data_IF_942536768402
#
_entry.id   IF_942536768402
#
_cell.length_a   1.000
_cell.length_b   1.000
_cell.length_c   1.000
_cell.angle_alpha   90.00
_cell.angle_beta   90.00
_cell.angle_gamma   90.00
#
_symmetry.space_group_name_H-M   'P 1'
#
loop_
_entity.id
_entity.type
_entity.pdbx_description
1 polymer ?
#
# COMPACT_ATOMS: atom_id res chain seq x y z
N UNK A 1 -19.45 -5.14 25.04
CA UNK A 1 -19.03 -4.11 24.13
C UNK A 1 -19.56 -4.40 22.63
N UNK A 2 -20.64 -3.37 22.73
CA UNK A 2 -21.87 -3.39 21.52
C UNK A 2 -20.62 -3.66 20.22
N UNK A 3 -21.05 -4.15 19.50
CA UNK A 3 -20.56 -4.54 17.95
C UNK A 3 -20.40 -3.13 17.34
N UNK A 4 -19.59 -2.07 16.93
CA UNK A 4 -20.17 -0.94 16.72
C UNK A 4 -20.08 -1.20 14.88
N UNK A 5 -21.08 -1.08 14.53
CA UNK A 5 -21.01 -1.20 12.69
C UNK A 5 -20.57 -0.08 11.97
N UNK A 6 -19.22 -0.89 12.20
CA UNK A 6 -17.83 0.04 11.43
C UNK A 6 -18.29 0.44 9.89
N UNK A 7 -19.26 -0.04 9.38
CA UNK A 7 -19.34 -0.55 7.65
C UNK A 7 -20.04 1.29 7.58
N UNK A 8 -21.32 1.42 8.58
CA UNK A 8 -22.02 2.63 8.44
C UNK A 8 -20.94 3.69 9.08
N UNK A 9 -20.05 3.74 9.59
CA UNK A 9 -19.06 4.32 9.83
C UNK A 9 -17.89 5.06 8.87
N UNK A 10 -17.50 3.89 8.33
CA UNK A 10 -16.98 3.88 6.88
C UNK A 10 -17.17 3.91 5.86
N UNK A 11 -18.71 4.46 5.79
CA UNK A 11 -19.27 5.02 4.46
C UNK A 11 -18.79 6.20 3.42
N UNK A 12 -18.82 7.29 4.68
CA UNK A 12 -18.31 8.53 4.16
C UNK A 12 -17.01 8.36 3.88
N UNK A 13 -15.99 7.69 4.23
CA UNK A 13 -14.49 7.38 4.14
C UNK A 13 -14.29 6.88 2.74
N UNK A 14 -14.91 5.56 2.54
CA UNK A 14 -15.12 4.75 1.42
C UNK A 14 -15.76 5.46 0.64
N UNK A 15 -16.26 6.16 0.36
CA UNK A 15 -16.87 7.22 -0.83
C UNK A 15 -15.97 8.09 -1.00
N UNK A 16 -15.45 9.02 0.11
CA UNK A 16 -14.44 10.10 -0.61
C UNK A 16 -13.04 9.28 -1.17
N UNK A 17 -12.33 7.87 -0.66
CA UNK A 17 -11.34 7.18 -1.16
C UNK A 17 -11.39 5.63 -1.80
N UNK A 18 -12.15 5.22 -1.26
CA UNK A 18 -12.14 3.42 -1.74
C UNK A 18 -12.03 3.57 -2.96
N UNK A 19 -12.40 4.35 -4.06
CA UNK A 19 -11.75 4.18 -5.56
C UNK A 19 -11.01 4.90 -6.13
N UNK A 20 -10.03 5.53 -5.56
CA UNK A 20 -8.73 6.14 -5.48
C UNK A 20 -7.72 4.71 -5.57
N UNK A 21 -7.07 5.46 -7.21
CA UNK A 21 -5.47 4.45 -7.57
C UNK A 21 -5.26 4.87 -6.41
N UNK A 22 -3.89 3.51 -6.71
CA UNK A 22 -2.51 3.65 -6.10
C UNK A 22 -2.19 4.99 -6.41
N UNK A 23 -0.84 5.91 -5.79
CA UNK A 23 -0.28 7.03 -6.37
C UNK A 23 0.88 6.90 -7.72
N UNK A 24 1.50 5.19 -7.77
CA UNK A 24 2.20 5.11 -8.44
C UNK A 24 2.25 4.83 -9.63
N UNK A 25 2.31 5.56 -10.91
CA UNK A 25 1.47 5.86 -12.06
C UNK A 25 2.31 4.71 -12.98
N UNK A 26 1.26 3.16 -13.10
CA UNK A 26 2.07 2.30 -13.91
C UNK A 26 0.73 2.22 -15.37
N UNK A 27 1.25 1.64 -16.30
CA UNK A 27 0.42 1.44 -17.14
C UNK A 27 -0.44 -0.42 -16.88
N UNK A 28 0.47 -1.15 -16.95
CA UNK A 28 0.02 -2.60 -16.55
C UNK A 28 0.94 -3.28 -15.17
N UNK A 29 0.17 -4.72 -15.29
CA UNK A 29 0.96 -5.21 -13.86
C UNK A 29 2.57 -5.80 -13.91
N UNK A 30 3.19 -5.83 -14.91
CA UNK A 30 4.51 -5.58 -14.78
C UNK A 30 5.07 -4.30 -14.31
N UNK A 31 5.11 -3.19 -14.35
CA UNK A 31 5.15 -1.94 -14.09
C UNK A 31 4.74 -1.76 -12.81
N UNK A 32 3.70 -2.44 -12.31
CA UNK A 32 2.79 -2.27 -11.30
C UNK A 32 3.94 -2.76 -10.01
N UNK A 33 4.39 -4.15 -10.61
CA UNK A 33 5.07 -5.21 -9.58
C UNK A 33 6.60 -4.85 -9.11
N UNK A 34 6.98 -3.83 -10.42
CA UNK A 34 8.46 -3.30 -10.00
C UNK A 34 8.35 -1.87 -9.76
N UNK A 35 7.59 -1.13 -9.92
CA UNK A 35 7.18 0.10 -9.23
C UNK A 35 7.16 -0.04 -7.70
N UNK A 36 6.32 -1.26 -7.46
CA UNK A 36 5.61 -1.29 -5.80
C UNK A 36 7.31 -2.09 -4.90
N UNK A 37 8.35 -2.67 -5.82
CA UNK A 37 9.42 -2.73 -4.99
C UNK A 37 10.44 -1.62 -4.89
N UNK A 38 10.53 -0.76 -5.80
CA UNK A 38 11.19 0.60 -5.50
C UNK A 38 11.29 1.11 -4.93
N UNK A 39 9.52 1.19 -4.72
CA UNK A 39 8.83 2.06 -3.49
C UNK A 39 9.51 1.86 -2.04
N UNK A 40 9.58 0.66 -1.93
CA UNK A 40 9.60 0.37 -0.69
C UNK A 40 10.43 1.28 0.29
N UNK A 41 10.26 2.14 1.00
CA UNK A 41 11.25 2.84 2.03
C UNK A 41 11.30 3.69 0.74
N UNK A 42 10.64 4.33 -0.04
CA UNK A 42 11.05 5.77 -0.90
C UNK A 42 10.02 6.21 -1.38
N UNK A 43 9.50 6.90 -1.96
CA UNK A 43 8.49 7.96 -2.32
C UNK A 43 7.53 7.86 -3.62
N UNK A 44 6.21 7.60 -3.62
CA UNK A 44 5.65 6.98 -4.64
C UNK A 44 5.88 8.30 -6.28
N UNK A 45 6.31 9.34 -5.87
CA UNK A 45 6.59 10.59 -6.81
C UNK A 45 8.32 10.15 -7.09
N UNK A 46 8.73 10.32 -6.19
CA UNK A 46 10.57 9.75 -6.76
C UNK A 46 10.51 8.21 -7.93
N UNK A 47 9.84 7.51 -7.75
CA UNK A 47 9.63 6.41 -8.28
C UNK A 47 8.77 6.69 -9.73
N UNK A 48 7.60 7.30 -9.83
CA UNK A 48 6.95 7.92 -10.84
C UNK A 48 8.27 8.67 -12.04
N UNK A 49 8.73 8.90 -11.00
CA UNK A 49 9.99 10.45 -11.94
C UNK A 49 10.83 9.60 -12.92
N UNK A 50 11.34 8.30 -12.49
CA UNK A 50 12.15 7.51 -13.10
C UNK A 50 11.62 6.20 -13.67
N UNK A 51 10.50 6.01 -13.51
CA UNK A 51 9.71 4.87 -14.24
C UNK A 51 9.91 4.84 -15.66
N UNK A 52 9.82 6.12 -16.06
CA UNK A 52 9.77 6.25 -17.52
C UNK A 52 11.25 6.16 -18.42
N UNK A 53 11.78 6.08 -18.07
CA UNK A 53 13.31 6.03 -18.31
C UNK A 53 13.77 4.60 -18.21
N UNK A 54 13.30 3.34 -17.08
CA UNK A 54 13.14 2.89 -16.74
C UNK A 54 12.59 1.40 -17.54
N UNK A 55 11.31 2.17 -17.44
CA UNK A 55 10.60 1.19 -18.62
C UNK A 55 10.76 0.98 -20.25
N UNK A 56 11.48 2.41 -20.67
CA UNK A 56 11.76 2.35 -21.84
C UNK A 56 13.12 1.37 -22.04
N UNK A 57 13.47 1.11 -21.51
CA UNK A 57 15.07 0.21 -21.47
C UNK A 57 14.51 -1.13 -21.48
N UNK A 58 13.79 -1.72 -20.16
CA UNK A 58 13.17 -2.73 -19.84
C UNK A 58 11.71 -2.63 -20.04
N UNK A 59 11.33 -2.94 -21.37
CA UNK A 59 9.73 -2.83 -21.01
C UNK A 59 9.04 -4.22 -21.01
N UNK A 60 9.63 -5.21 -20.46
CA UNK A 60 8.98 -6.45 -19.77
C UNK A 60 10.23 -7.47 -18.86
N UNK A 61 9.68 -8.02 -18.41
CA UNK A 61 10.04 -9.10 -17.30
C UNK A 61 11.23 -10.12 -18.18
N UNK A 62 11.09 -10.26 -19.54
CA UNK A 62 12.13 -10.63 -20.20
C UNK A 62 13.18 -10.31 -20.74
N UNK A 63 13.04 -8.69 -20.89
CA UNK A 63 14.02 -8.20 -20.67
C UNK A 63 14.93 -8.21 -19.70
N UNK A 64 14.23 -7.79 -18.28
CA UNK A 64 15.02 -7.94 -17.36
C UNK A 64 15.88 -9.00 -16.67
N UNK A 65 14.94 -10.28 -17.15
CA UNK A 65 15.60 -11.36 -16.89
C UNK A 65 17.34 -11.82 -17.77
N UNK A 66 17.41 -10.80 -18.40
CA UNK A 66 18.56 -11.22 -19.51
C UNK A 66 19.55 -9.92 -18.64
N UNK A 67 18.95 -9.07 -18.06
CA UNK A 67 20.24 -7.77 -17.31
C UNK A 67 20.92 -8.44 -16.22
N UNK A 68 21.68 -8.07 -15.94
CA UNK A 68 22.35 -8.01 -14.53
C UNK A 68 22.59 -6.98 -13.39
N UNK A 69 22.23 -7.16 -12.21
CA UNK A 69 21.34 -6.27 -11.14
C UNK A 69 22.48 -4.62 -11.67
N UNK A 70 23.52 -4.86 -11.64
CA UNK A 70 24.50 -3.36 -12.35
C UNK A 70 24.33 -2.72 -13.17
N UNK A 71 23.61 -3.44 -14.23
CA UNK A 71 23.30 -2.49 -15.11
C UNK A 71 21.75 -2.00 -15.19
N UNK A 72 21.19 -1.87 -13.66
CA UNK A 72 19.43 -1.50 -13.26
C UNK A 72 20.29 -0.08 -12.65
N UNK A 73 21.32 -0.11 -11.88
CA UNK A 73 21.96 1.09 -11.18
C UNK A 73 22.35 2.38 -12.07
N UNK A 74 22.54 2.30 -13.05
CA UNK A 74 22.07 4.00 -13.86
C UNK A 74 20.57 4.16 -13.61
N UNK A 75 19.92 3.77 -13.52
CA UNK A 75 18.43 3.82 -14.07
C UNK A 75 17.23 4.09 -12.17
N UNK A 76 18.06 2.96 -11.71
CA UNK A 76 17.45 3.02 -10.06
C UNK A 76 18.73 4.07 -8.72
N UNK A 77 19.75 4.17 -9.52
CA UNK A 77 20.80 4.40 -8.07
C UNK A 77 20.95 5.74 -7.38
N UNK A 78 19.70 5.96 -7.45
CA UNK A 78 19.01 7.53 -6.73
C UNK A 78 17.96 6.83 -5.57
N UNK A 79 17.51 5.42 -5.97
CA UNK A 79 16.52 4.71 -5.15
C UNK A 79 16.88 4.32 -4.00
N UNK A 80 16.44 4.14 -2.98
CA UNK A 80 16.92 3.82 -1.51
C UNK A 80 16.93 2.28 -1.65
N UNK A 81 18.09 1.73 -0.96
CA UNK A 81 18.50 0.15 -0.84
C UNK A 81 18.54 -0.01 -2.75
N UNK A 82 19.30 0.65 -3.68
CA UNK A 82 18.81 -0.14 -4.91
C UNK A 82 19.24 -1.34 -5.04
N UNK A 83 20.36 -1.42 -4.68
CA UNK A 83 21.43 -2.93 -4.49
C UNK A 83 20.79 -3.97 -4.79
N UNK A 84 20.31 -4.10 -3.32
CA UNK A 84 19.30 -5.27 -3.29
C UNK A 84 17.92 -5.22 -3.99
N UNK A 85 17.64 -3.84 -3.98
CA UNK A 85 16.33 -3.93 -5.32
C UNK A 85 16.73 -4.33 -6.49
N UNK A 86 17.64 -4.12 -7.16
CA UNK A 86 18.35 -4.50 -8.24
C UNK A 86 18.45 -5.98 -8.62
N UNK A 87 19.12 -6.70 -7.28
CA UNK A 87 18.91 -7.91 -7.63
C UNK A 87 17.78 -8.99 -7.10
N UNK A 88 16.80 -8.14 -6.33
CA UNK A 88 15.75 -8.86 -6.57
C UNK A 88 14.67 -8.79 -7.72
N UNK A 89 14.52 -7.63 -8.38
CA UNK A 89 13.88 -7.18 -9.78
C UNK A 89 14.81 -8.27 -10.75
N UNK A 90 15.48 -8.27 -11.12
CA UNK A 90 16.49 -9.41 -11.98
C UNK A 90 16.09 -11.02 -11.05
N UNK A 91 16.19 -11.33 -10.50
CA UNK A 91 15.90 -12.43 -9.81
C UNK A 91 14.37 -12.66 -9.96
N UNK A 92 13.45 -11.61 -9.72
CA UNK A 92 11.85 -12.50 -9.60
C UNK A 92 11.52 -12.17 -11.49
N UNK A 93 12.61 -11.46 -12.48
CA UNK A 93 12.25 -11.30 -13.52
C UNK A 93 12.99 -12.88 -14.28
N UNK A 94 13.63 -13.46 -13.78
CA UNK A 94 14.61 -14.81 -14.27
C UNK A 94 13.39 -15.78 -13.81
N UNK A 95 12.71 -16.17 -12.54
CA UNK A 95 11.50 -16.61 -11.95
C UNK A 95 10.21 -16.56 -12.03
N UNK A 96 9.66 -15.54 -13.10
CA UNK A 96 8.22 -15.78 -13.22
C UNK A 96 8.80 -15.59 -14.81
N UNK A 97 9.94 -15.18 -15.59
CA UNK A 97 10.10 -15.53 -17.20
C UNK A 97 9.39 -14.59 -18.28
N UNK A 98 7.83 -14.52 -17.91
CA UNK A 98 6.98 -13.49 -18.70
C UNK A 98 6.18 -12.78 -17.75
N UNK A 99 5.18 -11.65 -18.26
CA UNK A 99 4.76 -10.81 -17.68
C UNK A 99 3.38 -11.62 -17.29
N UNK A 100 2.64 -12.57 -18.46
CA UNK A 100 1.73 -13.30 -18.41
C UNK A 100 1.63 -14.02 -17.49
N UNK A 101 2.68 -15.02 -16.87
CA UNK A 101 2.85 -15.49 -15.71
C UNK A 101 3.07 -14.94 -14.15
N UNK A 102 2.56 -13.25 -13.78
CA UNK A 102 3.05 -12.62 -12.73
C UNK A 102 1.80 -13.48 -11.72
N UNK A 103 2.16 -13.76 -10.62
CA UNK A 103 0.86 -14.19 -9.71
C UNK A 103 0.22 -13.00 -9.63
N UNK A 104 -1.25 -13.89 -9.18
CA UNK A 104 -2.57 -13.02 -8.48
C UNK A 104 -2.87 -13.22 -7.23
N UNK A 105 -2.13 -14.04 -6.49
CA UNK A 105 -2.84 -14.76 -5.13
C UNK A 105 -1.80 -14.46 -4.41
N UNK A 106 -1.93 -14.08 -3.43
CA UNK A 106 -1.48 -13.32 -1.82
C UNK A 106 -0.29 -14.35 -1.66
N UNK A 107 -0.31 -15.92 -1.67
CA UNK A 107 0.50 -16.54 -1.26
C UNK A 107 1.30 -16.81 -2.21
N UNK A 108 1.51 -16.74 -3.56
CA UNK A 108 2.46 -16.86 -4.27
C UNK A 108 3.45 -15.69 -4.66
N UNK A 109 2.84 -14.24 -4.46
CA UNK A 109 3.72 -12.94 -4.93
C UNK A 109 4.11 -12.46 -3.55
N UNK A 110 4.29 -13.36 -2.33
CA UNK A 110 4.59 -12.98 -0.86
C UNK A 110 6.28 -13.76 -1.33
N UNK A 111 6.06 -14.99 -1.82
CA UNK A 111 7.34 -15.72 -2.65
C UNK A 111 8.31 -15.34 -3.63
N UNK A 112 8.13 -13.90 -3.51
CA UNK A 112 8.61 -13.53 -4.76
C UNK A 112 9.43 -12.13 -3.96
N UNK A 113 10.98 -12.03 -4.42
CA UNK A 113 12.13 -11.11 -3.60
C UNK A 113 11.39 -9.83 -3.91
N UNK A 114 11.98 -9.40 -2.71
CA UNK A 114 11.40 -7.82 -2.45
C UNK A 114 9.96 -7.96 -2.36
N UNK A 115 9.02 -8.32 -2.37
CA UNK A 115 7.67 -8.47 -2.41
C UNK A 115 6.87 -8.80 -0.98
N UNK A 116 6.16 -8.11 0.18
CA UNK A 116 6.26 -8.21 1.29
C UNK A 116 4.48 -8.82 1.47
N UNK A 117 3.85 -8.82 2.43
CA UNK A 117 2.34 -8.87 2.19
C UNK A 117 1.69 -7.68 1.93
N UNK A 118 2.12 -6.34 2.43
CA UNK A 118 1.89 -4.88 2.17
C UNK A 118 1.27 -5.23 0.69
N UNK A 119 2.94 -5.07 0.13
CA UNK A 119 3.21 -4.75 -1.71
C UNK A 119 2.13 -5.86 -2.40
N UNK A 120 2.26 -7.51 -2.10
CA UNK A 120 1.52 -8.21 -2.34
C UNK A 120 -0.36 -7.48 -2.36
N UNK A 121 -0.70 -7.11 -1.51
CA UNK A 121 -2.27 -6.75 -1.29
C UNK A 121 -2.28 -5.30 -2.44
N UNK A 122 -0.92 -4.65 -1.98
CA UNK A 122 -1.25 -3.49 -3.28
C UNK A 122 -1.49 -3.79 -4.48
N UNK A 123 -0.80 -5.28 -5.29
CA UNK A 123 -0.47 -5.31 -6.24
C UNK A 123 -1.92 -6.23 -6.41
N UNK A 124 -2.67 -7.19 -5.49
CA UNK A 124 -4.19 -7.97 -5.80
C UNK A 124 -5.22 -6.87 -5.94
N UNK A 125 -5.06 -5.74 -4.97
CA UNK A 125 -6.19 -4.72 -5.19
C UNK A 125 -5.80 -4.08 -6.88
N UNK A 126 -4.75 -3.62 -6.98
CA UNK A 126 -4.33 -2.98 -8.54
C UNK A 126 -4.54 -3.75 -10.08
N UNK A 127 -4.32 -4.98 -9.43
CA UNK A 127 -5.24 -5.75 -10.62
C UNK A 127 -6.60 -6.26 -10.86
N UNK A 128 -6.93 -6.01 -9.97
CA UNK A 128 -9.18 -5.73 -9.64
C UNK A 128 -9.11 -7.48 -9.26
N UNK A 129 -8.48 -8.37 -9.13
CA UNK A 129 -8.63 -9.29 -8.44
C UNK A 129 -9.15 -9.38 -6.62
N UNK A 130 -9.86 -10.36 -6.26
CA UNK A 130 -10.41 -10.70 -4.94
C UNK A 130 -9.84 -10.38 -4.42
N UNK A 131 -9.72 -9.80 -3.27
CA UNK A 131 -8.92 -9.40 -2.05
C UNK A 131 -8.78 -10.64 -1.17
N UNK A 132 -7.25 -11.25 -0.93
CA UNK A 132 -6.85 -11.93 -0.54
C UNK A 132 -6.44 -11.07 1.38
N UNK A 133 -6.06 -10.10 1.38
CA UNK A 133 -5.60 -9.24 2.56
C UNK A 133 -6.01 -7.52 2.47
N UNK A 134 -5.66 -6.97 3.71
CA UNK A 134 -5.83 -5.40 3.31
C UNK A 134 -4.52 -4.54 3.58
N UNK A 135 -4.38 -3.98 3.04
CA UNK A 135 -3.72 -2.80 2.65
C UNK A 135 -2.69 -2.20 3.52
N UNK A 136 -2.25 -2.59 4.78
CA UNK A 136 -1.72 -1.95 6.25
C UNK A 136 0.06 -1.25 6.22
N UNK A 137 -0.14 -0.01 5.34
CA UNK A 137 0.95 0.84 5.35
C UNK A 137 1.36 1.85 6.77
N UNK A 138 2.02 2.49 7.17
CA UNK A 138 2.60 3.30 7.91
C UNK A 138 1.60 4.32 8.41
N UNK A 139 0.50 4.62 7.18
CA UNK A 139 -0.22 5.13 7.63
C UNK A 139 -1.37 4.61 8.03
N UNK A 140 -1.66 3.60 7.82
CA UNK A 140 -3.00 2.43 8.44
C UNK A 140 -2.40 2.10 9.68
N UNK A 141 -1.39 2.01 9.84
CA UNK A 141 -0.61 1.99 11.40
C UNK A 141 -0.52 2.64 12.47
N UNK A 142 -0.91 3.73 11.55
CA UNK A 142 -0.93 5.22 12.46
C UNK A 142 -2.32 5.65 13.28
N UNK A 143 -3.02 5.50 11.94
CA UNK A 143 -4.71 6.04 11.34
C UNK A 143 -5.73 4.86 12.15
N UNK A 144 -5.54 3.63 12.07
CA UNK A 144 -6.64 2.82 12.82
C UNK A 144 -6.56 2.50 14.00
N UNK A 145 -5.46 3.08 14.85
CA UNK A 145 -5.71 2.66 16.52
C UNK A 145 -6.53 4.35 16.72
N UNK A 146 -5.99 5.10 15.60
CA UNK A 146 -6.60 7.14 16.35
C UNK A 146 -8.17 6.69 16.22
N UNK A 147 -8.98 6.07 14.89
CA UNK A 147 -9.88 6.18 14.83
C UNK A 147 -10.52 5.26 15.72
N UNK A 148 -9.49 3.82 15.99
CA UNK A 148 -10.42 2.75 16.97
C UNK A 148 -11.17 1.52 16.31
N UNK A 149 -10.47 1.47 15.28
CA UNK A 149 -10.83 0.56 13.98
C UNK A 149 -10.67 -0.68 14.44
N UNK A 150 -9.20 -0.42 15.04
CA UNK A 150 -7.83 -1.62 15.30
C UNK A 150 -7.31 -1.56 16.32
N UNK A 151 -6.40 -1.99 17.05
CA UNK A 151 -4.84 -1.85 18.31
C UNK A 151 -3.83 -2.24 18.09
N UNK A 152 -2.82 -1.40 18.51
CA UNK A 152 -1.94 -1.86 18.48
C UNK A 152 -0.74 -1.36 17.04
N UNK A 153 0.29 -1.79 16.76
CA UNK A 153 1.20 -0.75 15.74
C UNK A 153 2.05 -2.37 14.93
N UNK A 154 1.02 -3.15 15.15
CA UNK A 154 1.85 -4.87 14.10
C UNK A 154 0.78 -4.73 13.39
N UNK A 155 1.59 -4.49 11.88
CA UNK A 155 0.43 -4.66 10.34
C UNK A 155 -0.30 -5.83 10.78
N UNK A 156 0.18 -7.28 10.92
CA UNK A 156 -0.30 -8.28 10.54
C UNK A 156 -1.54 -8.60 11.83
N UNK A 157 -1.41 -7.80 12.82
CA UNK A 157 -2.76 -7.49 14.00
C UNK A 157 -3.29 -6.68 13.75
N UNK A 158 -3.17 -4.96 12.91
CA UNK A 158 -4.09 -4.25 12.34
C UNK A 158 -5.06 -5.03 11.69
N UNK A 159 -4.41 -5.38 10.43
CA UNK A 159 -4.76 -6.08 9.53
C UNK A 159 -6.02 -7.53 9.72
N UNK A 160 -5.61 -8.22 10.56
CA UNK A 160 -6.66 -9.13 11.51
C UNK A 160 -7.83 -8.51 11.38
N UNK A 161 -7.65 -7.43 12.80
CA UNK A 161 -8.99 -6.88 12.54
C UNK A 161 -9.76 -5.95 12.45
N UNK A 162 -9.18 -5.47 11.19
CA UNK A 162 -10.46 -4.72 10.59
C UNK A 162 -10.77 -5.74 9.67
N UNK A 163 -10.10 -7.04 9.05
CA UNK A 163 -10.60 -8.09 8.57
C UNK A 163 -11.80 -9.13 9.18
N UNK A 164 -11.45 -8.73 10.29
CA UNK A 164 -12.58 -9.60 11.79
C UNK A 164 -14.27 -8.61 11.26
N UNK A 165 -14.00 -7.11 10.81
CA UNK A 165 -15.26 -6.61 11.38
C UNK A 165 -15.63 -5.79 9.79
N UNK A 166 -14.74 -5.78 8.93
CA UNK A 166 -14.87 -5.56 7.03
C UNK A 166 -15.33 -6.47 6.73
N UNK A 167 -16.79 -7.05 5.76
CA UNK A 167 -16.79 -7.45 4.67
C UNK A 167 -15.43 -7.49 3.39
N UNK A 168 -15.33 -9.18 3.46
CA UNK A 168 -14.47 -9.31 1.99
C UNK A 168 -14.60 -8.25 0.60
N UNK A 169 -15.81 -8.32 0.54
CA UNK A 169 -15.39 -7.35 -0.71
C UNK A 169 -15.25 -5.77 -0.31
N UNK A 170 -15.23 -5.47 0.98
CA UNK A 170 -14.48 -4.08 1.10
C UNK A 170 -13.05 -4.18 1.34
N UNK A 171 -12.28 -5.18 1.42
CA UNK A 171 -11.20 -5.38 1.75
C UNK A 171 -9.91 -4.51 0.93
N UNK A 172 -10.38 -3.98 -0.46
CA UNK A 172 -9.49 -3.94 -1.27
C UNK A 172 -9.44 -2.58 -1.28
N UNK A 173 -10.51 -1.35 -1.06
CA UNK A 173 -11.34 -0.46 -0.59
C UNK A 173 -10.71 0.56 0.64
N UNK A 174 -10.84 -0.58 1.69
CA UNK A 174 -10.61 0.41 3.26
C UNK A 174 -9.15 0.10 3.33
N UNK A 175 -8.30 -0.68 3.27
CA UNK A 175 -6.83 -0.49 3.81
C UNK A 175 -6.37 1.28 3.13
N UNK A 176 -6.91 1.06 1.79
CA UNK A 176 -6.00 2.00 0.76
C UNK A 176 -7.04 3.65 1.47
N UNK A 177 -7.99 3.20 1.75
CA UNK A 177 -9.48 4.69 2.11
C UNK A 177 -8.87 5.38 3.54
N UNK A 178 -7.94 4.18 4.78
CA UNK A 178 -7.47 5.04 5.35
C UNK A 178 -6.17 4.80 5.50
N UNK A 179 -5.60 4.34 4.13
CA UNK A 179 -3.85 5.46 4.10
C UNK A 179 -3.88 6.59 3.72
N UNK A 180 -4.91 6.97 2.40
CA UNK A 180 -5.32 8.63 2.05
C UNK A 180 -6.09 9.50 3.18
N UNK A 181 -6.70 8.94 4.32
CA UNK A 181 -6.59 9.84 5.57
C UNK A 181 -5.73 10.36 6.13
N UNK A 182 -4.77 8.61 6.32
CA UNK A 182 -3.73 9.29 6.91
C UNK A 182 -2.31 10.01 6.51
N UNK A 183 -2.58 10.21 4.86
CA UNK A 183 -1.90 10.93 3.96
C UNK A 183 -2.24 12.36 4.10
N UNK A 184 -3.47 13.06 3.82
CA UNK A 184 -4.20 14.08 3.85
C UNK A 184 -4.86 14.98 5.00
N UNK A 185 -5.44 13.87 6.13
CA UNK A 185 -6.10 14.28 6.98
C UNK A 185 -5.48 14.24 8.43
N UNK A 186 -4.92 13.06 8.44
CA UNK A 186 -5.13 12.08 9.50
C UNK A 186 -3.15 12.70 10.08
N UNK A 187 -2.83 13.74 9.62
CA UNK A 187 -1.25 13.44 9.88
C UNK A 187 -0.58 13.26 10.71
N UNK A 188 0.73 12.81 11.26
CA UNK A 188 1.30 12.14 12.48
C UNK A 188 0.99 13.32 13.40
N UNK A 189 1.46 15.19 12.93
CA UNK A 189 1.63 16.14 13.69
C UNK A 189 0.44 16.80 12.91
N UNK A 190 0.16 18.02 14.14
CA UNK A 190 -1.22 18.64 13.57
C UNK A 190 -2.46 18.05 12.66
N UNK A 191 -2.86 17.07 13.22
CA UNK A 191 -4.28 16.77 12.40
C UNK A 191 -5.29 17.21 12.02
N UNK A 192 -5.84 17.72 10.95
CA UNK A 192 -6.92 18.42 10.47
C UNK A 192 -7.89 17.92 11.21
N UNK A 193 -8.42 17.05 12.18
CA UNK A 193 -9.75 16.28 12.35
C UNK A 193 -11.02 17.39 12.42
N UNK A 194 -11.22 18.58 13.05
CA UNK A 194 -12.37 19.12 12.38
C UNK A 194 -13.18 19.24 10.96
N UNK A 195 -12.60 18.41 9.64
CA UNK A 195 -12.80 17.97 8.61
C UNK A 195 -12.73 16.43 8.56
N UNK A 196 -12.26 15.82 9.35
CA UNK A 196 -11.93 14.59 9.33
C UNK A 196 -13.43 13.77 8.91
N UNK A 197 -14.02 13.01 8.21
CA UNK A 197 -15.25 12.39 8.09
C UNK A 197 -15.31 11.09 9.23
N UNK A 198 -14.02 10.69 9.98
CA UNK A 198 -13.92 9.94 10.75
C UNK A 198 -14.18 10.34 12.17
N UNK A 199 -14.06 11.72 12.29
CA UNK A 199 -14.28 12.30 13.97
C UNK A 199 -15.44 12.03 14.41
N UNK A 200 -16.58 11.74 14.31
CA UNK A 200 -17.39 11.25 15.08
C UNK A 200 -17.41 9.72 15.81
N UNK A 201 -16.60 8.87 15.17
CA UNK A 201 -16.14 7.73 15.53
C UNK A 201 -14.96 7.54 16.61
N UNK A 202 -14.09 8.88 16.09
CA UNK A 202 -12.21 8.66 16.56
C UNK A 202 -12.12 9.09 17.93
N UNK A 203 -11.25 8.23 18.20
CA UNK A 203 -11.02 7.59 19.62
C UNK A 203 -10.12 9.30 19.78
N UNK A 204 -8.97 9.36 19.13
CA UNK A 204 -7.55 9.76 19.31
C UNK A 204 -8.62 11.56 19.39
N UNK A 205 -9.69 12.02 18.08
CA UNK A 205 -10.26 13.45 18.67
C UNK A 205 -10.73 13.56 19.99
N UNK A 206 -11.72 12.32 20.09
CA UNK A 206 -12.39 12.39 21.97
C UNK A 206 -11.58 12.07 22.86
N UNK A 207 -10.33 12.46 22.76
CA UNK A 207 -9.58 12.14 23.76
C UNK A 207 -8.52 14.04 23.59
N UNK A 208 -8.57 14.37 22.55
CA UNK A 208 -7.88 15.78 22.09
C UNK A 208 -9.48 16.66 22.63
N UNK A 209 -10.56 16.37 22.80
CA UNK A 209 -11.73 17.31 23.09
C UNK A 209 -11.51 17.66 24.59
N UNK A 210 -11.61 16.58 25.10
CA UNK A 210 -11.14 16.24 26.32
C UNK A 210 -10.13 16.97 27.09
N UNK A 211 -8.98 17.55 26.16
CA UNK A 211 -7.84 17.98 27.18
C UNK A 211 -8.31 19.65 27.50
N UNK A 212 -7.83 19.83 28.32
CA UNK A 212 -7.96 21.36 29.18
C UNK A 212 -7.25 22.26 27.66
N UNK A 213 -8.08 23.39 27.59
CA UNK A 213 -6.98 24.37 27.16
C UNK A 213 -6.38 24.90 27.66
N UNK A 214 -4.83 25.12 26.71
CA UNK A 214 -3.46 25.31 27.70
C UNK A 214 -3.66 27.08 27.17
#
# INVERSE_FOLDING_TARGET
>A
MMIQDWMKYLEPLLKLYGKRKHPLNYKNRYQLLIMVILSAQDSDKHINELAENFFNVYPSLEFLAKALPEDLHQYIGSVRNFGNKSEWIVKLAKTISCDDKIPTTLDDLIKLPGIGRKSANVIIRESGTKAEGIIVDLHVIRVAPRIGIATGVQPERIEKQIMAIVPQEKWNEVGMAISFLGREICRPTNPNCNICVMNVVCNYYNELAKRPAI
#
